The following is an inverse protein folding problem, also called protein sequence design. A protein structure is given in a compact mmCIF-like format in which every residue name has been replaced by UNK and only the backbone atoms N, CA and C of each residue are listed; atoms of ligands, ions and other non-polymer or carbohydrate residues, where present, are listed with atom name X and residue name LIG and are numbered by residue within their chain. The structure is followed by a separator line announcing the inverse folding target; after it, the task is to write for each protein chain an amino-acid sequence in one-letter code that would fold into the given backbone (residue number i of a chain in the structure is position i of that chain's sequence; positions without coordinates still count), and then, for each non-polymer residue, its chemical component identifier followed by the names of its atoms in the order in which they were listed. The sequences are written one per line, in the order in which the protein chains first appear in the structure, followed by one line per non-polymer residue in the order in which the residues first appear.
data_IF_720613205231
#
_entry.id   IF_720613205231
#
_cell.length_a   1.000
_cell.length_b   1.000
_cell.length_c   1.000
_cell.angle_alpha   90.00
_cell.angle_beta   90.00
_cell.angle_gamma   90.00
#
_symmetry.space_group_name_H-M   'P 1'
#
loop_
_entity.id
_entity.type
_entity.pdbx_description
1 polymer ?
#
# COMPACT_ATOMS: atom_id res chain seq x y z
N UNK A 1 -1.77 27.49 9.10
CA UNK A 1 -2.63 26.36 9.28
C UNK A 1 -0.83 25.85 9.03
N UNK A 2 -0.69 24.51 9.11
CA UNK A 2 0.24 23.22 8.61
C UNK A 2 0.03 22.79 7.03
N UNK A 3 0.91 22.86 6.33
CA UNK A 3 0.99 22.29 5.15
C UNK A 3 0.42 21.01 5.06
N UNK A 4 -0.70 20.80 3.94
CA UNK A 4 -1.13 19.55 3.68
C UNK A 4 -0.28 18.61 3.29
N UNK A 5 -0.28 17.27 3.92
CA UNK A 5 0.35 16.15 3.73
C UNK A 5 0.79 15.83 1.87
N UNK A 6 1.63 15.51 1.31
CA UNK A 6 1.16 15.00 0.03
C UNK A 6 1.34 13.41 -0.43
N UNK A 7 -0.04 12.86 -0.31
CA UNK A 7 0.07 11.44 -0.74
C UNK A 7 0.15 11.20 -2.21
N UNK A 8 1.15 9.78 -2.45
CA UNK A 8 0.57 9.85 -3.69
C UNK A 8 0.35 8.25 -3.40
N UNK A 9 -0.58 8.01 -4.35
CA UNK A 9 -1.28 6.37 -4.04
C UNK A 9 -0.69 5.40 -5.24
N UNK A 10 -0.07 4.72 -5.06
CA UNK A 10 0.47 3.65 -6.25
C UNK A 10 -0.46 2.45 -6.16
N UNK A 11 -1.06 1.94 -7.19
CA UNK A 11 -1.71 1.07 -7.69
C UNK A 11 -0.89 0.11 -8.87
N UNK A 12 -0.91 -1.31 -9.10
CA UNK A 12 -0.57 -1.94 -10.05
C UNK A 12 -0.84 -1.53 -10.70
N UNK A 13 -2.81 -1.86 -10.86
CA UNK A 13 -3.65 -1.33 -11.72
C UNK A 13 -3.89 -2.73 -13.20
N UNK A 14 -3.40 -3.59 -12.18
CA UNK A 14 -3.66 -5.14 -13.43
C UNK A 14 -5.18 -5.71 -13.30
N UNK A 15 -5.26 -5.82 -12.17
CA UNK A 15 -6.80 -6.99 -11.50
C UNK A 15 -8.19 -6.35 -11.67
N UNK A 16 -7.99 -4.88 -12.30
CA UNK A 16 -9.36 -4.19 -12.54
C UNK A 16 -9.31 -4.41 -14.02
N UNK A 17 -8.83 -4.04 -14.43
CA UNK A 17 -8.46 -4.26 -16.23
C UNK A 17 -8.79 -5.71 -16.85
N UNK A 18 -8.16 -6.04 -16.01
CA UNK A 18 -8.35 -8.25 -16.58
C UNK A 18 -9.22 -8.82 -16.04
N UNK A 19 -10.25 -8.89 -15.01
CA UNK A 19 -10.88 -9.71 -13.87
C UNK A 19 -12.41 -9.03 -13.89
N UNK A 20 -13.32 -9.02 -14.66
CA UNK A 20 -15.02 -8.24 -14.77
C UNK A 20 -15.10 -8.24 -13.41
N UNK A 21 -15.41 -8.97 -12.39
CA UNK A 21 -15.23 -8.69 -11.26
C UNK A 21 -15.08 -7.68 -10.86
N UNK A 22 -13.03 -7.70 -10.34
CA UNK A 22 -12.65 -6.96 -9.78
C UNK A 22 -13.08 -5.18 -10.30
N UNK A 23 -12.92 -5.01 -11.81
CA UNK A 23 -12.86 -4.21 -12.68
C UNK A 23 -14.74 -3.28 -12.13
N UNK A 24 -15.71 -4.67 -11.87
CA UNK A 24 -16.62 -4.14 -11.56
C UNK A 24 -17.06 -3.40 -9.91
N UNK A 25 -16.11 -3.64 -9.32
CA UNK A 25 -16.42 -3.33 -7.44
C UNK A 25 -14.83 -1.68 -8.12
N UNK A 26 -14.30 -2.08 -8.63
CA UNK A 26 -13.31 -1.01 -8.53
C UNK A 26 -13.08 -0.48 -10.32
N UNK A 27 -14.45 0.25 -10.74
CA UNK A 27 -13.86 0.59 -12.14
C UNK A 27 -13.05 1.73 -12.90
N UNK A 28 -12.62 2.53 -11.73
CA UNK A 28 -11.52 3.15 -11.78
C UNK A 28 -10.08 3.02 -11.20
N UNK A 29 -10.04 1.49 -10.71
CA UNK A 29 -9.03 1.02 -9.78
C UNK A 29 -8.78 1.59 -8.27
N UNK A 30 -8.39 1.07 -7.36
CA UNK A 30 -8.17 0.58 -5.79
C UNK A 30 -7.28 2.00 -5.56
N UNK A 31 -6.84 2.14 -6.52
CA UNK A 31 -5.97 3.87 -6.26
C UNK A 31 -6.56 4.74 -6.53
N UNK A 32 -7.81 4.87 -7.12
CA UNK A 32 -8.72 6.23 -7.27
C UNK A 32 -9.71 5.96 -5.91
N UNK A 33 -10.15 4.81 -5.36
CA UNK A 33 -10.87 4.64 -4.37
C UNK A 33 -9.92 4.78 -3.43
N UNK A 34 -9.09 4.30 -3.16
CA UNK A 34 -8.13 5.13 -1.58
C UNK A 34 -7.60 6.43 -1.61
N UNK A 35 -7.72 6.77 -2.94
CA UNK A 35 -7.34 8.52 -2.94
C UNK A 35 -8.68 9.16 -2.65
N UNK A 36 -9.77 9.05 -3.18
CA UNK A 36 -11.02 9.55 -2.83
C UNK A 36 -11.17 9.34 -1.55
N UNK A 37 -11.50 8.41 -0.69
CA UNK A 37 -11.36 8.60 0.80
C UNK A 37 -10.36 9.44 1.52
N UNK A 38 -9.24 9.36 1.02
CA UNK A 38 -8.01 10.22 1.89
C UNK A 38 -8.41 11.98 1.33
N UNK A 39 -8.91 11.80 0.22
CA UNK A 39 -8.90 13.27 -0.26
C UNK A 39 -10.15 14.15 1.03
N UNK A 40 -11.67 13.30 1.72
CA UNK A 40 -12.19 14.00 2.49
C UNK A 40 -11.93 14.86 3.28
N UNK A 41 -10.02 14.34 3.74
CA UNK A 41 -9.92 15.23 5.24
C UNK A 41 -8.80 16.25 4.33
N UNK A 42 -9.09 17.69 4.47
CA UNK A 42 -8.35 18.93 4.00
C UNK A 42 -6.58 18.82 4.44
N UNK A 43 -6.13 17.82 5.59
CA UNK A 43 -4.89 17.68 5.61
C UNK A 43 -3.82 17.12 4.96
N UNK A 44 -4.76 16.32 3.71
CA UNK A 44 -4.18 15.56 2.73
C UNK A 44 -4.04 16.81 1.40
N UNK A 45 -3.09 16.09 0.22
CA UNK A 45 -3.10 16.50 -1.03
C UNK A 45 -2.65 15.30 -1.59
N UNK A 46 -4.04 14.77 -2.53
CA UNK A 46 -3.67 13.27 -2.17
C UNK A 46 -3.77 13.03 -4.14
N UNK A 47 -2.49 12.60 -4.76
CA UNK A 47 -2.39 11.95 -6.45
C UNK A 47 -2.25 10.41 -6.40
N UNK A 48 -2.25 10.22 -7.39
CA UNK A 48 -2.60 8.83 -8.28
C UNK A 48 -1.36 8.25 -8.88
N UNK A 49 -0.62 6.85 -9.01
CA UNK A 49 0.11 6.66 -10.02
C UNK A 49 -0.07 5.15 -10.00
N UNK A 50 0.22 4.90 -11.08
CA UNK A 50 -0.12 3.52 -12.21
C UNK A 50 1.20 2.80 -12.48
N UNK A 51 1.25 1.31 -12.79
CA UNK A 51 2.61 0.63 -13.18
C UNK A 51 2.23 0.79 -14.94
N UNK A 52 1.58 1.44 -15.33
CA UNK A 52 1.52 1.61 -16.84
C UNK A 52 2.21 2.75 -17.27
N UNK A 53 2.31 4.27 -16.13
CA UNK A 53 2.98 5.37 -16.64
C UNK A 53 4.25 5.03 -16.97
N UNK A 54 4.50 6.36 -17.49
CA UNK A 54 6.07 6.60 -17.38
C UNK A 54 6.79 6.46 -16.15
N UNK A 55 8.07 5.90 -16.16
CA UNK A 55 8.88 5.05 -14.72
C UNK A 55 7.86 4.85 -13.75
N UNK A 56 6.40 4.02 -14.39
CA UNK A 56 5.87 4.21 -13.42
C UNK A 56 4.92 4.87 -12.59
N UNK A 57 5.37 6.22 -12.96
CA UNK A 57 4.61 7.13 -12.29
C UNK A 57 5.12 8.08 -11.30
N UNK A 58 6.52 7.34 -10.76
CA UNK A 58 7.11 7.51 -9.46
C UNK A 58 8.66 8.03 -10.48
N UNK A 59 8.33 9.21 -11.05
CA UNK A 59 10.23 10.47 -11.57
C UNK A 59 10.15 10.73 -10.57
N UNK A 60 11.50 11.10 -10.64
CA UNK A 60 12.10 11.68 -9.58
C UNK A 60 11.43 12.81 -9.02
N UNK A 61 10.81 13.91 -9.43
CA UNK A 61 10.02 15.40 -9.43
C UNK A 61 8.69 14.72 -8.86
N UNK A 62 8.15 13.82 -9.09
CA UNK A 62 7.18 13.38 -8.52
C UNK A 62 6.98 13.05 -6.80
N UNK A 63 8.42 11.73 -6.84
CA UNK A 63 8.74 11.72 -5.51
C UNK A 63 9.29 12.53 -4.45
N UNK A 64 10.33 13.71 -5.54
CA UNK A 64 10.32 14.80 -4.18
C UNK A 64 9.44 15.65 -3.67
N UNK A 65 8.05 15.39 -4.68
CA UNK A 65 6.66 16.20 -4.22
C UNK A 65 5.66 15.13 -3.20
N UNK A 66 6.24 14.12 -2.77
CA UNK A 66 5.70 12.81 -2.08
C UNK A 66 6.35 13.29 -0.79
N UNK A 67 5.29 12.97 0.24
CA UNK A 67 5.73 13.06 2.06
C UNK A 67 5.11 11.19 2.05
N UNK A 68 3.87 10.77 1.80
CA UNK A 68 4.12 9.61 1.82
C UNK A 68 3.63 8.61 0.25
N UNK A 69 3.96 8.13 0.92
CA UNK A 69 3.87 6.31 -0.63
C UNK A 69 2.82 5.10 0.18
N UNK A 70 2.16 5.27 -0.96
CA UNK A 70 1.06 4.24 -0.82
C UNK A 70 1.02 3.07 -1.63
N UNK A 71 1.54 2.01 -0.98
CA UNK A 71 2.14 0.99 -2.48
C UNK A 71 0.57 0.12 -2.05
N UNK A 72 0.14 -0.91 -3.54
CA UNK A 72 -0.63 -1.82 -3.96
C UNK A 72 -0.31 -2.46 -4.83
N UNK A 73 0.37 -3.68 -4.66
CA UNK A 73 0.54 -4.41 -6.06
C UNK A 73 0.49 -6.02 -5.59
N UNK A 74 0.50 -6.79 -6.83
CA UNK A 74 -0.02 -8.37 -6.21
C UNK A 74 -0.08 -9.55 -7.64
N UNK A 75 0.11 -9.00 -9.13
CA UNK A 75 -0.09 -10.17 -10.04
C UNK A 75 1.30 -9.83 -10.53
N UNK A 76 1.97 -8.52 -10.81
CA UNK A 76 3.07 -8.46 -11.41
C UNK A 76 4.37 -7.25 -10.76
N UNK A 77 4.29 -7.86 -9.60
CA UNK A 77 5.98 -7.30 -8.73
C UNK A 77 6.96 -7.31 -9.62
N UNK A 78 7.28 -8.26 -10.24
CA UNK A 78 8.52 -8.36 -11.16
C UNK A 78 8.50 -7.15 -12.56
N UNK A 79 7.85 -6.28 -12.82
CA UNK A 79 7.62 -5.65 -13.80
C UNK A 79 7.58 -4.21 -13.52
N UNK A 80 7.48 -4.07 -11.74
CA UNK A 80 8.34 -2.88 -11.42
C UNK A 80 9.56 -2.80 -11.71
N UNK A 81 10.31 -1.95 -12.50
CA UNK A 81 11.74 -1.60 -13.09
C UNK A 81 12.61 -1.27 -11.80
N UNK A 82 13.53 -1.71 -11.37
CA UNK A 82 14.73 -1.72 -10.14
C UNK A 82 15.36 -0.46 -10.03
N UNK A 83 15.42 0.47 -11.22
CA UNK A 83 15.87 1.63 -11.12
C UNK A 83 14.94 2.55 -10.23
N UNK A 84 13.67 2.29 -10.60
CA UNK A 84 12.39 3.31 -10.04
C UNK A 84 12.59 2.35 -8.32
N UNK A 85 12.71 1.24 -8.14
CA UNK A 85 12.45 0.48 -6.59
C UNK A 85 13.74 1.54 -5.74
N UNK A 86 14.86 1.18 -6.62
CA UNK A 86 15.88 1.97 -6.04
C UNK A 86 15.78 3.32 -5.64
N UNK A 87 14.99 4.31 -6.65
CA UNK A 87 14.24 5.82 -6.39
C UNK A 87 13.72 6.01 -4.98
N UNK A 88 12.51 4.72 -4.84
CA UNK A 88 11.80 4.97 -3.83
C UNK A 88 12.47 4.83 -2.65
N UNK A 89 13.35 3.82 -2.32
CA UNK A 89 14.03 3.02 -1.42
C UNK A 89 15.37 4.27 -0.95
N UNK A 90 15.81 4.73 -2.02
CA UNK A 90 16.57 6.69 -1.34
C UNK A 90 15.71 6.92 -0.44
N UNK A 91 14.14 7.47 -1.76
CA UNK A 91 13.54 8.32 -1.12
C UNK A 91 13.05 8.24 0.43
N UNK A 92 12.42 6.99 0.85
CA UNK A 92 12.13 6.32 2.08
C UNK A 92 13.18 6.59 3.27
N UNK A 93 14.61 6.30 2.90
CA UNK A 93 15.26 6.54 3.85
C UNK A 93 15.88 8.10 3.72
N UNK A 94 15.16 8.85 2.91
CA UNK A 94 16.21 10.21 3.09
C UNK A 94 14.40 10.31 3.70
N UNK A 95 13.36 9.56 4.30
CA UNK A 95 12.59 10.29 5.30
C UNK A 95 10.99 10.46 4.79
N UNK A 96 10.92 10.12 3.47
CA UNK A 96 9.45 9.56 2.47
C UNK A 96 8.78 8.48 3.61
N UNK A 97 7.36 8.85 3.80
CA UNK A 97 6.58 7.70 4.54
C UNK A 97 6.35 6.37 3.20
N UNK A 98 6.07 5.19 3.71
CA UNK A 98 5.89 4.28 3.03
C UNK A 98 4.45 3.33 3.43
N UNK A 99 3.35 3.52 3.01
CA UNK A 99 2.78 2.34 3.51
C UNK A 99 2.52 1.27 2.21
N UNK A 100 2.40 0.20 2.90
CA UNK A 100 2.77 -1.12 1.89
C UNK A 100 0.91 -1.36 2.72
N UNK A 101 0.50 -1.68 1.30
CA UNK A 101 -0.75 -2.37 1.30
C UNK A 101 -1.24 -3.64 1.26
N UNK A 102 -1.89 -5.03 2.16
CA UNK A 102 -1.89 -6.41 1.52
C UNK A 102 -1.25 -6.94 1.00
N UNK A 103 -1.15 -7.45 -0.77
CA UNK A 103 -0.21 -8.63 -1.27
C UNK A 103 1.03 -7.61 -1.80
N UNK A 104 1.25 -6.20 -1.28
CA UNK A 104 2.12 -5.67 -1.57
C UNK A 104 3.03 -5.71 -0.40
N UNK A 105 3.43 -7.16 0.34
CA UNK A 105 4.27 -8.17 1.06
C UNK A 105 5.58 -8.62 0.10
N UNK A 106 4.98 -8.61 -0.90
CA UNK A 106 5.93 -9.38 -1.96
C UNK A 106 6.35 -8.29 -3.41
N UNK A 107 5.92 -6.97 -2.67
CA UNK A 107 6.46 -5.70 -3.66
C UNK A 107 8.06 -5.84 -3.57
N UNK A 108 8.67 -5.79 -4.71
CA UNK A 108 10.38 -5.47 -4.35
C UNK A 108 10.57 -4.45 -3.76
N UNK A 109 9.59 -3.59 -3.29
CA UNK A 109 10.22 -2.17 -2.61
C UNK A 109 9.87 -2.79 -0.85
N UNK A 110 9.38 -3.53 -0.74
CA UNK A 110 8.70 -3.72 0.59
C UNK A 110 9.89 -4.84 1.22
N UNK A 111 10.06 -6.05 0.34
CA UNK A 111 11.06 -7.15 0.36
C UNK A 111 12.41 -6.34 0.64
N UNK A 112 12.84 -5.76 -0.38
CA UNK A 112 14.25 -4.52 0.14
C UNK A 112 14.28 -4.13 1.07
N UNK A 113 13.44 -3.56 1.68
CA UNK A 113 13.53 -2.79 2.77
C UNK A 113 13.62 -3.78 4.04
N UNK A 114 12.76 -4.44 4.00
CA UNK A 114 13.00 -5.54 4.87
C UNK A 114 14.23 -6.70 4.85
N UNK A 115 14.63 -6.57 4.32
CA UNK A 115 15.64 -7.58 3.83
C UNK A 115 15.40 -9.10 4.26
N UNK A 116 13.75 -9.37 3.97
CA UNK A 116 13.82 -11.26 4.30
C UNK A 116 12.75 -11.30 2.92
N UNK A 117 12.18 -12.43 3.11
CA UNK A 117 11.51 -13.06 1.72
C UNK A 117 9.80 -12.76 1.75
N UNK A 118 9.45 -11.71 3.00
CA UNK A 118 8.07 -11.34 3.34
C UNK A 118 7.12 -12.22 3.15
N UNK A 119 7.65 -13.69 2.48
CA UNK A 119 6.74 -15.16 2.16
C UNK A 119 5.88 -14.92 3.82
N UNK A 120 4.43 -15.88 3.54
CA UNK A 120 3.29 -16.01 4.33
C UNK A 120 2.62 -16.99 3.44
N UNK A 121 1.54 -17.78 4.51
CA UNK A 121 1.13 -18.48 4.54
C UNK A 121 -0.33 -17.66 3.87
N UNK A 122 -1.27 -18.02 2.83
CA UNK A 122 -2.43 -17.56 2.47
C UNK A 122 -4.00 -18.63 1.77
N UNK A 123 -4.40 -18.09 2.25
CA UNK A 123 -6.30 -18.63 1.62
C UNK A 123 -7.41 -17.74 1.08
N UNK A 124 -7.41 -17.80 -0.23
CA UNK A 124 -8.69 -17.13 -0.90
C UNK A 124 -9.70 -18.04 -0.94
N UNK A 125 -10.81 -17.37 0.60
CA UNK A 125 -11.87 -18.42 0.76
C UNK A 125 -13.18 -17.51 1.21
N UNK A 126 -12.79 -16.30 0.95
CA UNK A 126 -13.97 -15.14 1.30
C UNK A 126 -14.42 -15.13 3.20
N UNK A 127 -13.32 -15.50 3.73
CA UNK A 127 -13.42 -15.97 5.15
C UNK A 127 -13.80 -14.33 5.76
N UNK A 128 -14.46 -14.55 6.74
CA UNK A 128 -14.62 -13.56 8.13
C UNK A 128 -13.15 -13.22 8.66
N UNK A 129 -12.22 -12.04 8.53
CA UNK A 129 -10.78 -11.68 8.96
C UNK A 129 -11.38 -10.55 10.79
N UNK A 130 -10.95 -10.50 12.05
CA UNK A 130 -11.14 -9.51 12.64
C UNK A 130 -9.77 -9.02 13.14
N UNK A 131 -9.56 -7.79 12.99
CA UNK A 131 -8.55 -6.94 13.47
C UNK A 131 -8.55 -6.40 14.38
N UNK A 132 -7.39 -7.05 15.32
CA UNK A 132 -7.26 -6.62 16.71
C UNK A 132 -6.55 -5.70 17.00
N UNK A 133 -7.21 -4.09 17.38
CA UNK A 133 -6.10 -3.34 18.46
C UNK A 133 -5.08 -3.35 19.14
N UNK A 134 -4.11 -4.27 19.26
CA UNK A 134 -2.73 -4.32 20.50
C UNK A 134 -2.01 -3.67 21.07
N UNK A 135 -2.09 -2.00 20.52
CA UNK A 135 -1.70 -0.91 21.04
C UNK A 135 -2.99 0.40 20.89
N UNK A 136 -3.29 0.67 21.90
CA UNK A 136 -4.58 1.25 21.51
C UNK A 136 -3.99 2.73 21.57
N UNK A 137 -3.15 2.73 22.08
CA UNK A 137 -1.97 3.77 22.93
C UNK A 137 -1.51 4.71 21.20
N UNK A 138 -1.31 4.35 20.20
CA UNK A 138 -0.71 4.24 18.69
C UNK A 138 -1.56 5.03 18.09
N UNK A 139 -1.46 7.06 17.38
CA UNK A 139 -2.09 7.13 16.57
C UNK A 139 -2.87 6.38 15.28
N UNK A 140 -2.34 5.59 15.12
CA UNK A 140 -3.02 5.02 13.79
C UNK A 140 -4.61 3.68 14.45
N UNK A 141 -4.61 3.62 15.69
CA UNK A 141 -5.67 3.18 16.21
C UNK A 141 -6.58 4.17 16.44
N UNK A 142 -6.23 5.53 16.63
CA UNK A 142 -7.31 6.68 17.06
C UNK A 142 -8.12 6.41 16.62
N UNK A 143 -9.61 5.86 17.17
CA UNK A 143 -11.01 6.42 16.80
C UNK A 143 -11.17 5.02 16.43
N UNK A 144 -10.28 3.99 16.61
CA UNK A 144 -10.70 2.34 16.03
C UNK A 144 -11.14 1.61 17.47
N UNK A 145 -12.35 0.51 17.46
CA UNK A 145 -12.69 0.05 18.74
C UNK A 145 -11.61 -0.73 19.11
N UNK A 146 -11.55 -1.67 19.72
CA UNK A 146 -10.55 -2.57 20.37
C UNK A 146 -10.49 -3.54 18.76
N UNK A 147 -11.79 -3.71 18.25
CA UNK A 147 -11.09 -4.25 16.86
C UNK A 147 -12.13 -3.60 16.09
N UNK A 148 -11.77 -4.66 14.62
CA UNK A 148 -13.21 -4.11 13.89
C UNK A 148 -12.91 -5.78 12.56
N UNK A 149 -14.29 -5.89 12.09
CA UNK A 149 -14.01 -7.33 11.21
C UNK A 149 -14.28 -6.91 9.61
N UNK A 150 -13.70 -7.82 8.92
CA UNK A 150 -14.01 -7.52 7.48
C UNK A 150 -14.84 -8.72 6.82
N UNK A 151 -15.97 -8.90 6.34
CA UNK A 151 -16.81 -10.02 6.21
C UNK A 151 -16.23 -11.17 5.17
N UNK A 152 -15.02 -10.59 4.62
CA UNK A 152 -15.06 -11.85 3.17
C UNK A 152 -13.60 -10.59 2.67
N UNK A 153 -12.49 -11.59 3.50
CA UNK A 153 -10.99 -11.50 2.92
C UNK A 153 -10.14 -12.75 2.60
N UNK A 154 -9.31 -12.46 1.72
CA UNK A 154 -7.98 -13.29 1.94
C UNK A 154 -7.28 -13.84 3.06
N UNK A 155 -7.09 -14.90 3.48
CA UNK A 155 -6.30 -14.86 4.99
C UNK A 155 -5.09 -14.97 4.57
N UNK A 156 -4.25 -14.06 5.48
CA UNK A 156 -2.83 -14.78 5.62
C UNK A 156 -2.67 -14.65 7.29
N UNK A 157 -1.35 -16.31 6.99
CA UNK A 157 -1.48 -16.68 8.26
C UNK A 157 0.21 -16.94 8.48
N UNK A 158 0.53 -16.65 9.75
CA UNK A 158 2.09 -17.07 10.29
C UNK A 158 2.67 -18.20 10.10
N UNK A 159 4.01 -17.87 9.88
CA UNK A 159 4.80 -17.17 9.86
C UNK A 159 4.78 -16.75 8.85
N UNK A 160 4.70 -14.94 9.20
CA UNK A 160 5.12 -14.33 7.98
C UNK A 160 6.55 -13.52 8.21
N UNK A 161 7.38 -13.62 7.08
CA UNK A 161 8.72 -13.58 7.15
C UNK A 161 9.53 -12.06 6.77
N UNK A 162 8.60 -11.23 7.56
CA UNK A 162 9.17 -10.22 8.24
C UNK A 162 10.33 -10.27 9.54
N UNK A 163 11.01 -9.08 9.48
CA UNK A 163 11.81 -8.67 10.67
C UNK A 163 10.68 -8.33 11.65
N UNK A 164 11.29 -8.22 13.06
CA UNK A 164 10.70 -8.32 14.34
C UNK A 164 10.27 -6.76 13.92
N UNK A 165 9.58 -5.77 14.46
CA UNK A 165 9.26 -4.35 14.63
C UNK A 165 10.32 -4.00 15.68
N UNK A 166 10.78 -2.91 15.30
CA UNK A 166 11.13 -1.59 15.99
C UNK A 166 10.35 -1.25 17.23
N UNK A 167 11.16 -0.76 18.46
CA UNK A 167 9.74 0.06 19.64
C UNK A 167 9.95 0.95 19.58
#
# INVERSE_FOLDING_TARGET
MAKPIRVLVWGENVHERKNAVVGGIYPDGMHHCIAQGLREDPAFTVETATLQEEEHGLTESRLAQTDVLLWWGHAVHGEVQDAVVERVLSRVWEGMGLIALHSAHYSKIFTRLMGTSCSLTWREAGERERLWVCNPGHPIARGIDRFFEIENTEMYGEPFAIPAPDE
#
